data_IF_897959085751
#
_entry.id   IF_897959085751
#
_cell.length_a   1.000
_cell.length_b   1.000
_cell.length_c   1.000
_cell.angle_alpha   90.00
_cell.angle_beta   90.00
_cell.angle_gamma   90.00
#
_symmetry.space_group_name_H-M   'P 1'
#
loop_
_entity.id
_entity.type
_entity.pdbx_description
1 polymer ?
#
# COMPACT_ATOMS: atom_id res chain seq x y z
N UNK A 1 0.43 -18.94 -6.38
CA UNK A 1 0.46 -17.53 -7.11
C UNK A 1 1.04 -17.40 -8.56
N UNK A 2 0.60 -17.09 -9.78
CA UNK A 2 1.25 -16.94 -10.69
C UNK A 2 1.09 -15.70 -11.40
N UNK A 3 1.71 -14.70 -11.68
CA UNK A 3 1.58 -13.25 -12.80
C UNK A 3 1.69 -13.51 -14.12
N UNK A 4 0.11 -13.37 -14.86
CA UNK A 4 -0.36 -13.61 -16.06
C UNK A 4 0.04 -12.52 -16.72
N UNK A 5 -0.20 -11.46 -16.36
CA UNK A 5 -0.49 -10.24 -17.47
C UNK A 5 0.14 -8.70 -16.63
N UNK A 6 0.91 -8.12 -17.03
CA UNK A 6 1.21 -6.79 -16.78
C UNK A 6 0.30 -5.49 -17.84
N UNK A 7 -0.40 -5.32 -17.74
CA UNK A 7 -0.57 -4.14 -18.77
C UNK A 7 -0.38 -2.40 -17.85
N UNK A 8 0.47 -1.35 -19.10
CA UNK A 8 0.81 -0.68 -18.49
C UNK A 8 0.57 0.41 -19.61
N UNK A 9 -0.01 2.29 -19.26
CA UNK A 9 -0.45 2.78 -20.23
C UNK A 9 -0.06 4.23 -19.60
N UNK A 10 0.32 4.85 -20.21
CA UNK A 10 1.30 6.06 -19.54
C UNK A 10 2.16 6.54 -18.53
N UNK A 11 3.03 5.12 -18.09
CA UNK A 11 3.64 5.16 -17.09
C UNK A 11 5.16 4.75 -17.73
N UNK A 12 5.91 6.35 -17.04
CA UNK A 12 6.80 6.24 -17.24
C UNK A 12 7.37 6.61 -19.12
N UNK A 13 8.19 5.51 -19.90
CA UNK A 13 8.17 5.33 -20.95
C UNK A 13 7.49 4.42 -22.01
N UNK A 14 6.40 4.30 -21.18
CA UNK A 14 5.10 3.81 -22.16
C UNK A 14 3.94 4.61 -22.10
N UNK A 15 4.20 5.29 -23.06
CA UNK A 15 2.74 5.98 -23.60
C UNK A 15 1.45 5.37 -24.08
N UNK A 16 1.76 4.69 -24.75
CA UNK A 16 0.52 3.53 -25.38
C UNK A 16 0.42 2.56 -24.20
N UNK A 17 -0.88 1.98 -24.26
CA UNK A 17 -1.23 0.26 -23.88
C UNK A 17 -0.62 -0.63 -24.60
N UNK A 18 0.89 -0.56 -22.89
CA UNK A 18 1.62 -2.13 -23.39
C UNK A 18 0.95 -3.12 -22.53
N UNK A 19 0.58 -4.15 -23.19
CA UNK A 19 1.13 -5.40 -22.55
C UNK A 19 1.87 -6.69 -22.49
N UNK A 20 2.34 -7.20 -21.37
CA UNK A 20 3.60 -8.03 -21.20
C UNK A 20 2.57 -9.07 -20.64
N UNK A 21 2.78 -10.80 -21.46
CA UNK A 21 2.30 -11.66 -21.11
C UNK A 21 3.17 -12.39 -20.56
N UNK A 22 2.65 -13.28 -19.37
CA UNK A 22 3.68 -13.92 -18.67
C UNK A 22 3.45 -15.49 -18.88
N UNK A 23 4.46 -16.48 -19.08
CA UNK A 23 4.01 -17.67 -19.42
C UNK A 23 4.34 -18.52 -18.17
N UNK A 24 4.42 -19.93 -17.89
CA UNK A 24 4.77 -20.59 -17.13
C UNK A 24 6.58 -20.93 -17.03
N UNK A 25 7.04 -20.56 -16.38
CA UNK A 25 8.47 -20.73 -15.83
C UNK A 25 8.90 -19.34 -15.58
N UNK A 26 10.05 -19.09 -16.53
CA UNK A 26 11.26 -18.24 -16.44
C UNK A 26 11.13 -17.01 -17.47
N UNK A 27 10.72 -16.19 -16.98
CA UNK A 27 10.27 -14.79 -18.73
C UNK A 27 11.83 -13.81 -18.29
N UNK A 28 12.54 -14.09 -18.98
CA UNK A 28 13.68 -12.82 -19.44
C UNK A 28 13.16 -11.83 -20.47
N UNK A 29 13.10 -10.94 -19.66
CA UNK A 29 13.38 -9.39 -20.52
C UNK A 29 14.39 -8.70 -20.64
N UNK A 30 14.69 -8.23 -21.99
CA UNK A 30 16.00 -7.99 -22.61
C UNK A 30 16.01 -7.15 -23.46
N UNK A 31 17.16 -6.49 -23.60
CA UNK A 31 16.97 -5.05 -24.93
C UNK A 31 18.66 -3.72 -24.26
N UNK A 32 18.39 -3.11 -24.91
CA UNK A 32 19.64 -1.84 -24.50
C UNK A 32 19.38 -1.49 -23.57
N UNK A 33 20.44 -0.37 -22.84
CA UNK A 33 20.22 0.41 -21.84
C UNK A 33 19.26 1.62 -22.52
N UNK A 34 18.18 2.00 -21.75
CA UNK A 34 17.09 2.74 -21.48
C UNK A 34 15.82 2.22 -22.28
N UNK A 35 15.64 1.11 -22.60
CA UNK A 35 14.65 0.72 -23.39
C UNK A 35 13.33 0.40 -22.59
N UNK A 36 13.34 0.83 -21.35
CA UNK A 36 12.39 0.86 -20.10
C UNK A 36 12.44 -0.11 -19.76
N UNK A 37 13.38 -1.47 -19.48
CA UNK A 37 13.08 -3.01 -18.42
C UNK A 37 13.23 -2.61 -17.05
N UNK A 38 13.86 -2.00 -16.45
CA UNK A 38 13.93 -1.19 -15.18
C UNK A 38 12.11 -0.69 -14.74
N UNK A 39 11.42 -0.04 -15.55
CA UNK A 39 10.69 0.70 -15.82
C UNK A 39 9.28 -0.65 -15.68
N UNK A 40 9.73 -1.73 -16.05
CA UNK A 40 8.42 -2.91 -15.92
C UNK A 40 8.57 -3.19 -14.40
N UNK A 41 9.72 -3.61 -13.79
CA UNK A 41 9.73 -3.77 -12.69
C UNK A 41 9.08 -2.79 -11.61
N UNK A 42 8.91 -1.57 -11.88
CA UNK A 42 8.79 -0.26 -11.10
C UNK A 42 7.57 -0.16 -11.08
N UNK A 43 6.66 -1.00 -12.78
CA UNK A 43 5.30 -0.86 -12.74
C UNK A 43 4.20 -1.77 -11.33
N UNK A 44 5.66 -2.97 -11.83
CA UNK A 44 4.68 -4.34 -10.67
C UNK A 44 4.79 -3.71 -9.46
N UNK A 45 6.29 -3.10 -8.99
CA UNK A 45 5.76 -2.35 -7.36
C UNK A 45 5.38 -1.43 -6.98
N UNK A 46 4.75 -0.48 -8.10
CA UNK A 46 4.09 0.23 -7.85
C UNK A 46 2.09 -0.19 -7.96
N UNK A 47 2.02 -0.74 -8.82
CA UNK A 47 0.68 -1.36 -8.55
C UNK A 47 0.34 -1.66 -7.30
N UNK A 48 1.34 -2.79 -7.11
CA UNK A 48 1.38 -3.53 -5.49
C UNK A 48 1.37 -2.40 -4.34
N UNK A 49 1.37 -0.92 -4.59
CA UNK A 49 1.28 -0.06 -3.43
C UNK A 49 2.36 0.43 -2.89
N UNK A 50 3.49 0.52 -3.67
CA UNK A 50 4.54 1.37 -3.72
C UNK A 50 4.66 2.87 -3.61
N UNK A 51 4.82 3.69 -2.86
CA UNK A 51 4.48 5.59 -2.43
C UNK A 51 5.97 5.47 -2.73
N UNK A 52 7.19 5.16 -2.17
CA UNK A 52 8.18 5.85 -2.42
C UNK A 52 8.81 6.22 -3.89
N UNK A 53 8.67 7.61 -4.17
CA UNK A 53 9.49 8.12 -5.12
C UNK A 53 11.07 7.96 -5.46
N UNK A 54 11.99 7.59 -4.48
CA UNK A 54 13.15 6.78 -4.35
C UNK A 54 12.80 5.36 -5.13
N UNK A 55 12.45 4.76 -4.27
CA UNK A 55 12.21 3.41 -4.87
C UNK A 55 11.44 3.38 -6.60
N UNK A 56 11.04 4.41 -6.99
CA UNK A 56 10.54 4.19 -8.10
C UNK A 56 11.48 5.32 -8.81
N UNK A 57 12.67 5.17 -8.49
CA UNK A 57 13.59 6.13 -9.10
C UNK A 57 13.30 8.10 -9.61
N UNK A 58 12.11 8.23 -9.16
CA UNK A 58 11.70 9.27 -9.11
C UNK A 58 11.99 10.71 -8.27
N UNK A 59 11.81 11.49 -8.85
CA UNK A 59 11.90 12.71 -7.42
C UNK A 59 10.14 13.31 -6.38
N UNK A 60 8.78 12.81 -7.79
CA UNK A 60 8.00 13.17 -7.25
C UNK A 60 6.88 11.70 -7.68
N UNK A 61 6.02 11.74 -7.05
CA UNK A 61 4.64 10.73 -7.42
C UNK A 61 4.65 11.04 -8.74
N UNK A 62 4.39 12.01 -9.55
CA UNK A 62 4.15 12.42 -10.83
C UNK A 62 4.99 12.37 -11.52
N UNK A 63 6.42 11.90 -11.56
CA UNK A 63 7.59 11.66 -12.63
C UNK A 63 6.54 9.46 -12.87
N UNK A 64 5.68 8.98 -12.33
CA UNK A 64 5.29 8.25 -12.66
C UNK A 64 4.80 7.96 -14.21
N UNK A 65 3.89 9.74 -14.47
CA UNK A 65 3.32 9.63 -15.61
C UNK A 65 4.01 10.00 -16.87
N UNK A 66 3.83 9.63 -18.04
CA UNK A 66 4.53 9.99 -18.97
C UNK A 66 4.55 11.32 -19.15
N UNK A 67 5.80 11.70 -19.48
CA UNK A 67 6.10 13.19 -19.11
C UNK A 67 6.33 13.81 -21.04
N UNK A 68 6.19 13.51 -21.45
CA UNK A 68 6.06 13.82 -23.09
C UNK A 68 7.27 13.54 -23.79
N UNK A 69 7.70 13.71 -24.92
CA UNK A 69 8.98 13.96 -26.02
C UNK A 69 8.96 14.59 -27.25
N UNK A 70 9.57 15.18 -27.85
CA UNK A 70 9.74 16.05 -28.43
C UNK A 70 8.52 15.68 -30.08
N UNK A 71 7.94 14.23 -29.80
CA UNK A 71 7.15 13.59 -31.11
C UNK A 71 6.16 13.56 -30.25
N UNK A 72 6.11 13.50 -28.95
CA UNK A 72 4.28 12.81 -28.03
C UNK A 72 3.88 13.80 -26.91
N UNK A 73 2.74 14.42 -26.70
CA UNK A 73 2.53 15.39 -25.96
C UNK A 73 2.76 14.46 -24.36
N UNK A 74 2.82 14.95 -22.97
CA UNK A 74 2.39 14.44 -21.92
C UNK A 74 1.39 14.05 -21.68
N UNK A 75 1.02 12.59 -20.61
CA UNK A 75 -0.15 12.33 -20.66
C UNK A 75 -0.78 13.25 -19.03
N UNK A 76 -2.13 12.80 -18.79
CA UNK A 76 -2.86 13.37 -17.72
C UNK A 76 -3.07 12.15 -16.65
N UNK A 77 -2.34 11.10 -16.97
CA UNK A 77 -2.30 9.58 -16.29
C UNK A 77 -1.27 8.77 -16.53
N UNK A 78 -1.26 8.15 -15.57
CA UNK A 78 -0.27 6.53 -15.49
C UNK A 78 -1.71 5.67 -14.72
N UNK A 79 -1.51 4.53 -15.54
CA UNK A 79 -2.63 3.43 -15.12
C UNK A 79 -1.38 2.07 -15.59
N UNK A 80 -1.35 1.28 -14.38
CA UNK A 80 -0.93 -0.29 -14.82
C UNK A 80 -2.20 -1.09 -13.80
N UNK A 81 -2.01 -2.22 -14.19
CA UNK A 81 -3.28 -3.36 -14.41
C UNK A 81 -2.26 -4.58 -13.92
N UNK A 82 -2.13 -5.04 -13.16
CA UNK A 82 -1.19 -6.52 -12.56
C UNK A 82 -2.57 -8.03 -12.48
N UNK A 83 -2.31 -8.74 -13.53
CA UNK A 83 -3.15 -9.96 -13.35
C UNK A 83 -2.43 -11.82 -12.92
N UNK A 84 -3.08 -11.66 -11.96
CA UNK A 84 -2.36 -13.25 -11.09
C UNK A 84 -3.46 -14.16 -11.27
N UNK A 85 -3.08 -15.44 -11.47
CA UNK A 85 -3.67 -16.71 -11.27
C UNK A 85 -3.33 -17.07 -9.75
N UNK A 86 -4.71 -17.68 -9.47
CA UNK A 86 -4.67 -17.76 -8.14
C UNK A 86 -5.58 -19.46 -8.13
N UNK A 87 -5.25 -20.10 -9.40
CA UNK A 87 -6.08 -21.14 -8.71
C UNK A 87 -5.26 -22.47 -7.85
N UNK A 88 -4.49 -21.60 -7.10
CA UNK A 88 -3.25 -22.83 -5.76
C UNK A 88 -4.27 -21.57 -4.70
N UNK A 89 -5.03 -21.11 -4.70
CA UNK A 89 -5.83 -20.41 -3.43
C UNK A 89 -5.25 -20.03 -2.95
N UNK A 90 -3.75 -19.47 -2.93
CA UNK A 90 -3.05 -18.12 -1.92
C UNK A 90 -3.69 -16.84 -1.86
N UNK A 91 -4.62 -16.47 -2.92
CA UNK A 91 -5.15 -15.24 -2.51
C UNK A 91 -6.42 -15.72 -1.71
N UNK A 92 -7.13 -16.13 -0.51
CA UNK A 92 -8.43 -16.52 0.47
C UNK A 92 -9.19 -15.45 0.37
N UNK A 93 -10.66 -15.97 -0.20
CA UNK A 93 -11.45 -14.78 -0.77
C UNK A 93 -10.94 -14.40 -1.86
N UNK A 94 -10.51 -15.21 -2.36
CA UNK A 94 -10.55 -14.42 -4.18
C UNK A 94 -10.76 -15.04 -5.52
N UNK A 95 -11.41 -15.72 -6.33
CA UNK A 95 -11.71 -16.21 -7.31
C UNK A 95 -10.34 -16.68 -8.05
N UNK A 96 -10.04 -17.29 -9.46
CA UNK A 96 -9.09 -18.04 -10.00
C UNK A 96 -8.12 -16.97 -10.25
N UNK A 97 -8.36 -15.72 -11.40
CA UNK A 97 -8.20 -14.82 -11.79
C UNK A 97 -8.21 -13.74 -10.78
N UNK A 98 -7.28 -13.41 -10.29
CA UNK A 98 -7.61 -11.25 -9.26
C UNK A 98 -6.45 -10.42 -10.39
N UNK A 99 -7.82 -9.57 -10.23
CA UNK A 99 -6.84 -8.53 -11.12
C UNK A 99 -6.32 -7.26 -10.19
N UNK A 100 -5.85 -5.91 -10.41
CA UNK A 100 -5.10 -5.24 -9.14
C UNK A 100 -4.39 -4.00 -10.08
N UNK A 101 -5.43 -2.91 -10.16
CA UNK A 101 -5.19 -1.80 -10.96
C UNK A 101 -5.11 -0.57 -10.10
N UNK A 102 -4.23 0.66 -10.38
CA UNK A 102 -3.95 1.44 -9.85
C UNK A 102 -3.73 2.44 -11.32
N UNK A 103 -4.14 3.76 -11.02
CA UNK A 103 -4.82 4.77 -11.46
C UNK A 103 -4.02 5.97 -11.13
N UNK A 104 -2.97 6.90 -11.41
CA UNK A 104 -2.37 8.22 -10.74
C UNK A 104 -2.58 9.24 -12.07
N UNK A 105 -3.16 10.20 -11.28
CA UNK A 105 -3.62 11.75 -12.47
C UNK A 105 -2.42 12.80 -12.12
N UNK A 106 -3.04 13.99 -12.84
CA UNK A 106 -1.45 14.73 -12.43
C UNK A 106 -2.44 15.75 -11.36
N UNK A 107 -3.30 15.47 -11.56
CA UNK A 107 -4.04 16.53 -10.15
C UNK A 107 -3.39 15.84 -8.75
N UNK A 108 -3.27 14.73 -8.33
CA UNK A 108 -2.64 13.86 -7.28
C UNK A 108 -3.24 13.05 -6.90
N UNK A 109 -4.71 12.70 -7.52
CA UNK A 109 -5.37 11.62 -7.51
C UNK A 109 -4.84 10.20 -7.81
N UNK A 110 -5.49 9.61 -6.80
CA UNK A 110 -4.95 8.25 -6.70
C UNK A 110 -6.13 6.88 -7.06
N UNK A 111 -6.18 6.43 -7.92
CA UNK A 111 -7.57 5.47 -7.77
C UNK A 111 -6.61 4.05 -7.76
N UNK A 112 -7.22 2.53 -6.66
CA UNK A 112 -7.12 1.85 -6.70
C UNK A 112 -8.27 0.67 -6.60
N UNK A 113 -8.24 -0.53 -7.76
CA UNK A 113 -8.94 -1.59 -7.76
C UNK A 113 -8.84 -2.76 -7.75
N UNK A 114 -9.58 -3.90 -7.42
CA UNK A 114 -9.38 -5.22 -6.99
C UNK A 114 -10.41 -5.90 -7.68
N UNK A 115 -10.37 -6.21 -8.55
CA UNK A 115 -11.29 -7.10 -9.04
C UNK A 115 -12.26 -6.00 -10.18
N UNK A 116 -11.90 -5.10 -10.48
CA UNK A 116 -12.90 -3.91 -10.73
C UNK A 116 -13.14 -2.73 -9.53
N UNK A 117 -13.30 -3.57 -8.27
CA UNK A 117 -14.02 -2.64 -7.28
C UNK A 117 -12.74 -1.52 -6.91
N UNK A 118 -13.45 -0.68 -6.84
CA UNK A 118 -12.37 0.79 -6.38
C UNK A 118 -12.31 0.05 -4.36
N UNK A 119 -11.22 0.43 -4.16
CA UNK A 119 -10.32 0.02 -2.72
C UNK A 119 -9.73 1.01 -2.37
N UNK A 120 -8.79 0.80 -1.19
CA UNK A 120 -7.97 2.08 -0.88
C UNK A 120 -6.74 1.18 -0.79
N UNK A 121 -5.64 1.82 -0.68
CA UNK A 121 -4.22 1.24 -0.55
C UNK A 121 -4.12 0.37 0.43
N UNK A 122 -4.55 0.21 1.40
CA UNK A 122 -4.41 -0.34 2.94
C UNK A 122 -4.64 -1.73 1.69
N UNK A 123 -6.05 -1.89 1.24
CA UNK A 123 -6.84 -3.25 1.10
C UNK A 123 -5.65 -3.79 -0.20
N UNK A 124 -5.25 -3.36 -1.16
CA UNK A 124 -4.34 -3.79 -1.93
C UNK A 124 -3.14 -4.41 -0.92
N UNK A 125 -2.60 -3.87 0.32
CA UNK A 125 -1.36 -4.46 1.34
C UNK A 125 -1.64 -5.63 1.41
N UNK A 126 -2.73 -5.38 2.52
CA UNK A 126 -3.48 -6.34 2.98
C UNK A 126 -3.65 -7.73 2.93
N UNK A 127 -3.89 -7.65 1.13
CA UNK A 127 -3.78 -8.46 -0.18
C UNK A 127 -2.84 -9.44 -0.33
N UNK A 128 -2.02 -9.04 -0.10
CA UNK A 128 -0.73 -9.12 -0.63
C UNK A 128 0.50 -9.30 0.34
N UNK A 129 0.01 -9.23 1.75
CA UNK A 129 0.33 -9.56 2.91
C UNK A 129 0.57 -10.76 2.91
N UNK A 130 1.67 -11.71 3.48
CA UNK A 130 2.23 -13.12 3.88
C UNK A 130 2.31 -13.65 2.28
N UNK A 131 1.69 -13.02 0.96
CA UNK A 131 2.05 -13.51 -0.31
C UNK A 131 3.83 -13.24 -0.57
N UNK A 132 4.53 -12.56 0.08
CA UNK A 132 6.02 -12.04 -0.29
C UNK A 132 6.11 -11.24 -1.66
N UNK A 133 4.68 -10.97 -2.51
CA UNK A 133 4.71 -9.73 -3.27
C UNK A 133 4.14 -8.28 -3.03
N UNK A 134 4.17 -8.05 -2.03
CA UNK A 134 4.03 -6.79 -1.34
C UNK A 134 5.03 -6.12 -1.98
N UNK A 135 4.73 -4.73 -1.60
CA UNK A 135 5.53 -3.31 -2.09
C UNK A 135 7.25 -3.55 -1.13
N UNK A 136 7.10 -3.85 0.07
CA UNK A 136 8.14 -4.33 1.05
C UNK A 136 8.52 -5.95 0.94
N UNK A 137 7.88 -6.82 -0.02
CA UNK A 137 7.90 -8.34 -0.45
C UNK A 137 9.53 -8.35 -0.73
N UNK A 138 9.72 -9.78 0.00
CA UNK A 138 11.18 -10.57 -0.83
C UNK A 138 11.04 -11.12 -2.31
N UNK A 139 9.71 -11.22 -2.41
CA UNK A 139 9.71 -11.62 -4.18
C UNK A 139 10.04 -10.51 -5.38
N UNK A 140 10.11 -9.58 -4.80
CA UNK A 140 10.73 -7.84 -5.81
C UNK A 140 12.01 -8.04 -5.20
N UNK A 141 13.15 -8.44 -5.80
CA UNK A 141 14.53 -8.34 -5.68
C UNK A 141 14.77 -6.75 -6.50
N UNK A 142 14.99 -5.74 -5.92
CA UNK A 142 15.58 -4.97 -7.13
C UNK A 142 17.01 -5.11 -6.96
N UNK A 143 17.76 -4.22 -7.89
CA UNK A 143 19.54 -4.19 -7.99
C UNK A 143 19.76 -3.42 -6.56
N UNK A 144 20.39 -4.22 -6.37
CA UNK A 144 21.53 -3.84 -4.58
C UNK A 144 20.77 -4.17 -3.57
N UNK A 145 19.42 -4.65 -3.91
CA UNK A 145 18.94 -5.57 -2.47
C UNK A 145 19.19 -6.62 -1.72
N UNK A 146 20.18 -7.37 -2.89
CA UNK A 146 20.70 -8.57 -1.60
C UNK A 146 21.53 -8.14 -1.27
N UNK A 147 22.73 -7.13 -1.56
CA UNK A 147 23.63 -6.38 -0.90
C UNK A 147 23.33 -5.45 0.66
N UNK A 148 22.20 -4.99 0.84
CA UNK A 148 21.24 -4.70 2.03
C UNK A 148 21.13 -5.29 2.55
N UNK A 149 20.38 -6.80 2.22
CA UNK A 149 19.96 -7.77 3.07
C UNK A 149 21.57 -8.52 3.40
N UNK A 150 22.24 -8.62 2.87
CA UNK A 150 23.31 -9.15 3.78
C UNK A 150 24.29 -8.06 4.39
N UNK A 151 24.44 -6.90 4.46
CA UNK A 151 24.48 -6.35 5.28
C UNK A 151 23.73 -5.54 6.35
N UNK A 152 22.64 -5.93 6.20
CA UNK A 152 21.39 -5.37 7.43
C UNK A 152 21.71 -6.22 8.67
N UNK A 153 21.30 -5.44 9.45
CA UNK A 153 21.07 -5.41 11.13
C UNK A 153 20.25 -6.39 11.50
N UNK A 154 20.72 -7.46 12.58
CA UNK A 154 20.01 -8.81 12.54
C UNK A 154 18.17 -8.50 12.81
N UNK A 155 17.85 -6.71 13.20
CA UNK A 155 16.88 -6.88 12.76
C UNK A 155 15.91 -6.90 11.47
N UNK A 156 16.59 -5.93 11.05
CA UNK A 156 16.01 -6.03 9.53
C UNK A 156 16.31 -7.37 9.04
N UNK A 157 16.84 -8.33 9.21
CA UNK A 157 16.95 -9.36 8.71
C UNK A 157 15.93 -10.16 9.22
N UNK A 158 15.35 -10.56 10.75
CA UNK A 158 14.44 -10.84 11.29
C UNK A 158 12.75 -10.62 10.51
N UNK A 159 12.64 -9.04 10.18
CA UNK A 159 11.78 -8.92 9.28
C UNK A 159 11.63 -9.80 8.46
N UNK A 160 12.60 -10.05 6.96
CA UNK A 160 12.03 -10.56 6.59
C UNK A 160 11.94 -12.23 6.30
N UNK A 161 12.65 -12.74 7.97
CA UNK A 161 11.91 -14.18 8.12
C UNK A 161 10.68 -14.10 8.52
N UNK A 162 10.30 -12.87 9.17
CA UNK A 162 8.75 -12.99 9.42
C UNK A 162 7.96 -12.39 8.51
N UNK A 163 8.43 -12.17 6.93
CA UNK A 163 7.39 -12.20 6.41
C UNK A 163 7.72 -13.40 5.78
N UNK A 164 8.37 -13.97 5.37
CA UNK A 164 8.74 -15.24 4.62
C UNK A 164 7.91 -16.50 5.41
N UNK A 165 7.93 -16.13 6.40
CA UNK A 165 7.38 -17.29 7.64
C UNK A 165 5.30 -16.74 7.74
N UNK A 166 5.13 -15.83 7.01
CA UNK A 166 3.71 -15.00 6.56
C UNK A 166 2.58 -14.82 8.02
N UNK A 167 3.84 -14.23 8.91
CA UNK A 167 3.44 -13.86 10.18
C UNK A 167 3.17 -11.92 10.18
N UNK A 168 3.44 -11.44 9.04
CA UNK A 168 3.66 -9.98 8.92
C UNK A 168 2.30 -9.22 8.81
N UNK A 169 1.10 -9.80 8.34
CA UNK A 169 -0.30 -9.81 8.35
C UNK A 169 -0.42 -9.39 10.17
N UNK A 170 -0.35 -10.55 10.98
CA UNK A 170 -0.69 -10.58 12.33
C UNK A 170 -0.18 -9.37 12.75
N UNK A 171 1.10 -9.36 12.47
CA UNK A 171 1.97 -7.90 13.27
C UNK A 171 1.52 -7.10 13.18
N UNK A 172 1.18 -6.40 11.56
CA UNK A 172 0.35 -5.39 11.52
C UNK A 172 -1.36 -5.21 11.94
N UNK A 173 -1.82 -6.16 12.10
CA UNK A 173 -2.91 -6.12 12.91
C UNK A 173 -2.68 -6.20 14.61
N UNK A 174 -1.81 -6.57 15.15
CA UNK A 174 -1.42 -6.68 16.34
C UNK A 174 -1.29 -5.00 16.76
N UNK A 175 -0.47 -4.22 15.59
CA UNK A 175 -0.21 -2.99 15.70
C UNK A 175 -1.31 -2.11 15.83
N UNK A 176 -1.95 -2.50 14.83
CA UNK A 176 -3.16 -1.31 14.48
C UNK A 176 -3.80 -1.34 15.63
N UNK A 177 -4.12 -2.76 16.12
CA UNK A 177 -5.10 -3.15 17.45
C UNK A 177 -4.77 -2.18 18.61
N UNK A 178 -3.48 -2.10 18.90
CA UNK A 178 -2.78 -1.28 19.75
C UNK A 178 -2.80 -0.08 19.66
N UNK A 179 -2.45 0.96 18.44
CA UNK A 179 -2.70 1.55 18.10
C UNK A 179 -4.72 2.49 18.63
N UNK A 180 -5.11 1.64 18.25
CA UNK A 180 -6.40 2.19 18.76
C UNK A 180 -7.21 1.87 19.72
N UNK A 181 -6.21 1.01 20.45
CA UNK A 181 -6.74 0.92 21.98
C UNK A 181 -5.80 2.25 22.61
N UNK A 182 -4.94 2.06 22.41
CA UNK A 182 -4.58 3.36 22.74
C UNK A 182 -5.20 4.68 22.90
N UNK A 183 -5.79 5.09 21.90
CA UNK A 183 -6.08 6.10 21.27
C UNK A 183 -7.42 6.09 22.24
N UNK A 184 -8.44 4.64 22.42
CA UNK A 184 -9.11 4.58 23.28
C UNK A 184 -8.92 4.55 25.03
N UNK A 185 -7.93 4.70 25.18
CA UNK A 185 -7.65 5.09 26.85
C UNK A 185 -7.59 6.39 26.81
N UNK A 186 -6.92 7.10 25.79
CA UNK A 186 -6.51 8.27 25.80
C UNK A 186 -8.01 9.91 26.19
N UNK A 187 -8.54 8.97 24.70
CA UNK A 187 -10.04 9.15 24.77
C UNK A 187 -11.18 9.00 26.50
N UNK A 188 -10.74 7.90 27.03
CA UNK A 188 -11.43 7.27 27.97
C UNK A 188 -10.65 8.66 29.20
N UNK A 189 -9.67 8.86 29.33
CA UNK A 189 -8.88 9.60 29.78
C UNK A 189 -9.81 10.94 30.32
N UNK A 190 -9.86 11.46 28.87
CA UNK A 190 -10.05 12.51 28.26
C UNK A 190 -12.10 12.70 28.88
N UNK A 191 -12.69 11.85 29.33
CA UNK A 191 -13.88 11.52 29.13
C UNK A 191 -14.14 11.69 30.72
N UNK A 192 -13.03 11.27 31.34
CA UNK A 192 -13.59 10.81 33.23
C UNK A 192 -13.20 12.43 33.27
N UNK A 193 -11.95 13.23 32.61
CA UNK A 193 -11.78 14.80 33.27
C UNK A 193 -12.92 15.55 33.03
N UNK A 194 -13.57 15.25 31.52
CA UNK A 194 -14.78 16.55 32.08
C UNK A 194 -15.76 16.12 32.97
N UNK A 195 -15.90 14.70 33.22
CA UNK A 195 -17.03 14.59 34.12
C UNK A 195 -16.89 14.60 35.26
N UNK A 196 -15.38 14.62 35.50
CA UNK A 196 -15.18 15.06 37.01
C UNK A 196 -15.31 17.16 37.05
N UNK A 197 -15.12 17.61 35.99
CA UNK A 197 -15.59 18.89 36.13
C UNK A 197 -16.94 19.16 36.34
N UNK A 198 -17.89 18.66 35.67
CA UNK A 198 -19.39 18.44 35.54
C UNK A 198 -19.80 18.33 37.12
N UNK A 199 -19.13 16.89 37.45
CA UNK A 199 -20.05 16.66 38.82
C UNK A 199 -19.39 17.74 39.83
N UNK A 200 -18.48 18.39 39.58
CA UNK A 200 -17.80 19.20 40.54
C UNK A 200 -18.77 20.81 40.21
N UNK A 201 -18.69 21.02 39.03
CA UNK A 201 -19.65 22.51 38.59
C UNK A 201 -21.38 21.72 39.35
N UNK A 202 -22.11 20.96 39.26
CA UNK A 202 -23.39 20.57 39.44
C UNK A 202 -23.01 20.51 41.46
N UNK A 203 -22.75 19.89 41.83
CA UNK A 203 -21.92 19.91 43.32
C UNK A 203 -21.92 21.98 43.51
N UNK A 204 -21.64 22.33 42.86
CA UNK A 204 -21.41 23.81 42.86
C UNK A 204 -23.08 24.39 42.78
N UNK A 205 -23.90 24.34 41.58
CA UNK A 205 -24.36 24.32 41.43
C UNK A 205 -26.07 24.02 41.81
N UNK A 206 -26.07 22.89 42.55
CA UNK A 206 -27.16 22.15 43.66
C UNK A 206 -27.43 22.96 44.55
N UNK A 207 -28.60 24.25 44.51
CA UNK A 207 -29.36 24.24 45.74
C UNK A 207 -29.02 23.73 47.52
N UNK A 208 -28.79 24.34 48.17
CA UNK A 208 -27.97 24.25 49.52
C UNK A 208 -29.28 23.76 49.89
N UNK A 209 -29.24 22.75 50.95
CA UNK A 209 -30.31 22.09 52.12
C UNK A 209 -30.77 23.50 52.59
N UNK A 210 -30.32 24.82 52.91
CA UNK A 210 -31.01 25.72 53.39
C UNK A 210 -31.97 26.21 52.55
N UNK A 211 -31.83 26.50 51.33
CA UNK A 211 -32.63 27.21 50.46
C UNK A 211 -33.69 26.28 49.91
N UNK A 212 -33.73 25.20 50.34
CA UNK A 212 -34.85 24.10 50.14
C UNK A 212 -35.76 24.43 51.19
N UNK A 213 -35.36 25.24 52.58
CA UNK A 213 -36.59 25.55 53.58
C UNK A 213 -37.43 26.61 53.47
N UNK A 214 -36.73 27.53 52.03
CA UNK A 214 -37.85 28.40 52.20
C UNK A 214 -38.73 28.74 51.05
N UNK A 215 -38.68 27.52 50.49
CA UNK A 215 -40.16 28.05 49.43
C UNK A 215 -41.34 27.30 49.77
#
# INVERSE_FOLDING_TARGET
>A
MVLRTLEMQGFKSFPDKTVLNFGKGITAVVGPNGSGKSNISDAVRWVLGETSTKSLRGSKMEDVIFGGTSARKALGFAQVQLTLDNSDGTLKDRGEIVTVTRRYYRSGESEYKIDGEQVRRKDIRELFMDTGLGADGYSLVGQGKIDSIISAKNEDRRELFEEAAGISRFRHKRTDAQRRLEQAQENLVRLLDILGELESCLLYTSPSPRDRQKS
#
